data_IF_724758827897
#
_entry.id   IF_724758827897
#
_cell.length_a   1.000
_cell.length_b   1.000
_cell.length_c   1.000
_cell.angle_alpha   90.00
_cell.angle_beta   90.00
_cell.angle_gamma   90.00
#
_symmetry.space_group_name_H-M   'P 1'
#
loop_
_entity.id
_entity.type
_entity.pdbx_description
1 polymer ?
#
# COMPACT_ATOMS: atom_id res chain seq x y z
N UNK A 1 31.92 -5.12 -17.89
CA UNK A 1 31.25 -5.49 -16.70
C UNK A 1 31.13 -6.32 -15.87
N UNK A 2 31.97 -6.15 -14.61
CA UNK A 2 32.28 -7.63 -14.32
C UNK A 2 30.68 -8.02 -13.29
N UNK A 3 30.74 -9.78 -14.25
CA UNK A 3 29.43 -10.17 -13.02
C UNK A 3 29.92 -10.03 -12.18
N UNK A 4 28.98 -9.41 -11.37
CA UNK A 4 28.61 -9.42 -9.83
C UNK A 4 28.10 -10.86 -9.38
N UNK A 5 28.48 -11.99 -8.72
CA UNK A 5 27.87 -13.44 -8.26
C UNK A 5 27.05 -12.48 -7.60
N UNK A 6 25.85 -13.70 -8.00
CA UNK A 6 24.64 -13.96 -6.98
C UNK A 6 25.03 -14.44 -5.86
N UNK A 7 24.86 -12.86 -4.93
CA UNK A 7 24.83 -13.23 -3.48
C UNK A 7 23.51 -13.48 -2.99
N UNK A 8 23.64 -14.70 -2.60
CA UNK A 8 21.72 -14.77 -2.50
C UNK A 8 20.78 -13.48 -1.90
N UNK A 9 19.70 -12.98 -2.33
CA UNK A 9 19.38 -12.09 -2.07
C UNK A 9 18.32 -12.27 -0.77
N UNK A 10 19.08 -11.64 0.05
CA UNK A 10 18.50 -11.28 1.60
C UNK A 10 17.02 -10.87 0.70
N UNK A 11 16.07 -11.45 1.70
CA UNK A 11 14.91 -10.84 1.54
C UNK A 11 14.72 -9.68 2.76
N UNK A 12 13.79 -8.94 2.40
CA UNK A 12 13.63 -7.45 3.62
C UNK A 12 13.06 -8.07 4.82
N UNK A 13 13.69 -7.36 5.48
CA UNK A 13 13.38 -7.30 6.64
C UNK A 13 12.29 -6.41 7.31
N UNK A 14 11.38 -7.32 7.82
CA UNK A 14 9.90 -7.03 8.81
C UNK A 14 9.71 -6.03 10.47
N UNK A 15 9.27 -5.05 10.36
CA UNK A 15 9.59 -4.36 11.23
C UNK A 15 8.13 -3.41 11.10
N UNK A 16 7.97 -2.91 12.61
CA UNK A 16 6.55 -2.05 13.33
C UNK A 16 6.67 -0.67 13.66
N UNK A 17 5.63 0.31 13.43
CA UNK A 17 5.98 1.47 14.25
C UNK A 17 4.28 1.28 14.74
N UNK A 18 4.14 2.43 15.17
CA UNK A 18 2.49 2.99 15.97
C UNK A 18 1.88 4.23 15.40
N UNK A 19 1.26 3.97 14.60
CA UNK A 19 0.13 5.05 14.22
C UNK A 19 -1.04 5.07 15.08
N UNK A 20 -1.77 6.16 15.73
CA UNK A 20 -3.11 6.18 15.99
C UNK A 20 -3.52 5.11 16.72
N UNK A 21 -2.29 4.49 17.97
CA UNK A 21 -2.56 3.34 18.50
C UNK A 21 -2.99 2.15 17.62
N UNK A 22 -2.68 2.15 16.62
CA UNK A 22 -2.41 0.88 15.64
C UNK A 22 -0.87 0.34 15.87
N UNK A 23 -0.91 -0.71 15.82
CA UNK A 23 0.65 -1.63 15.60
C UNK A 23 0.57 -1.67 13.95
N UNK A 24 1.57 -1.37 13.22
CA UNK A 24 1.80 -1.22 11.83
C UNK A 24 2.67 -1.46 10.83
N UNK A 25 3.00 -2.18 9.97
CA UNK A 25 3.96 -3.30 9.89
C UNK A 25 4.64 -2.62 8.17
N UNK A 26 5.76 -2.41 7.85
CA UNK A 26 6.78 -2.36 6.95
C UNK A 26 8.01 -3.31 6.73
N UNK A 27 8.38 -3.11 5.00
CA UNK A 27 9.62 -3.97 5.08
C UNK A 27 10.33 -2.79 4.36
N UNK A 28 11.79 -3.58 4.76
CA UNK A 28 13.09 -2.82 4.37
C UNK A 28 14.03 -3.65 3.75
N UNK A 29 14.42 -3.56 2.64
CA UNK A 29 15.02 -4.06 1.81
C UNK A 29 16.55 -3.53 1.61
N UNK A 30 16.76 -2.59 2.79
CA UNK A 30 18.20 -2.41 2.95
C UNK A 30 18.29 -1.41 2.11
N UNK A 31 19.98 -1.35 2.06
CA UNK A 31 21.12 -0.39 1.36
C UNK A 31 20.46 1.13 2.05
N UNK A 32 20.71 1.24 3.69
CA UNK A 32 20.39 2.34 4.33
C UNK A 32 21.39 3.53 3.91
N UNK A 33 22.21 3.60 2.97
CA UNK A 33 23.07 4.80 2.83
C UNK A 33 22.70 5.48 0.98
N UNK A 34 21.25 4.44 0.87
CA UNK A 34 21.45 4.91 -0.22
C UNK A 34 20.27 6.13 0.26
N UNK A 35 19.48 7.22 -1.44
CA UNK A 35 18.67 7.47 -1.16
C UNK A 35 16.89 6.95 -0.71
N UNK A 36 16.26 7.48 0.07
CA UNK A 36 15.18 6.89 0.74
C UNK A 36 13.97 6.95 -1.11
N UNK A 37 13.57 5.56 -1.00
CA UNK A 37 12.43 4.95 -1.49
C UNK A 37 11.34 4.45 -0.96
N UNK A 38 10.03 4.85 -0.85
CA UNK A 38 8.95 5.06 -0.28
C UNK A 38 7.90 3.98 -1.61
N UNK A 39 7.00 2.41 -1.24
CA UNK A 39 6.68 2.08 -2.09
C UNK A 39 5.21 2.33 -1.57
N UNK A 40 4.18 2.28 -1.90
CA UNK A 40 2.50 2.66 -1.37
C UNK A 40 1.91 1.45 -1.71
N UNK A 41 1.10 0.57 -1.42
CA UNK A 41 0.36 -0.37 -2.19
C UNK A 41 -0.67 0.28 -2.72
N UNK A 42 -1.58 -0.40 -3.48
CA UNK A 42 -3.17 0.09 -3.28
C UNK A 42 -3.79 -0.70 -3.15
N UNK A 43 -5.26 -0.50 -2.82
CA UNK A 43 -6.11 -1.27 -1.94
C UNK A 43 -6.35 -2.36 -2.01
N UNK A 44 -6.50 -3.43 -1.04
CA UNK A 44 -6.59 -4.55 -1.45
C UNK A 44 -5.14 -5.56 -1.64
N UNK A 45 -4.03 -4.96 -1.44
CA UNK A 45 -3.00 -4.97 -1.67
C UNK A 45 -2.06 -5.19 -0.49
N UNK A 46 -0.64 -5.43 -0.19
CA UNK A 46 0.21 -5.46 0.53
C UNK A 46 1.94 -4.76 0.38
N UNK A 47 2.42 -5.08 1.10
CA UNK A 47 3.71 -4.18 0.81
C UNK A 47 4.36 -5.22 0.14
N UNK A 48 4.05 -6.58 0.31
CA UNK A 48 5.38 -7.85 -0.33
C UNK A 48 4.68 -7.98 -2.12
N UNK A 49 3.76 -6.90 -2.60
CA UNK A 49 3.35 -7.08 -3.72
C UNK A 49 4.76 -5.95 -4.54
N UNK A 50 5.62 -5.06 -4.14
CA UNK A 50 6.25 -4.45 -4.68
C UNK A 50 7.77 -5.71 -4.84
N UNK A 51 8.00 -7.10 -3.91
CA UNK A 51 9.39 -7.40 -3.90
C UNK A 51 10.07 -7.63 -5.39
N UNK A 52 9.19 -7.67 -6.61
CA UNK A 52 10.13 -7.83 -7.61
C UNK A 52 10.80 -6.79 -8.09
N UNK A 53 9.91 -5.50 -8.21
CA UNK A 53 10.40 -4.39 -7.86
C UNK A 53 11.07 -3.74 -7.06
N UNK A 54 11.14 -3.94 -5.78
CA UNK A 54 12.01 -3.76 -4.91
C UNK A 54 13.70 -4.44 -5.22
N UNK A 55 13.99 -5.93 -5.24
CA UNK A 55 14.77 -6.05 -5.72
C UNK A 55 15.97 -5.81 -6.49
N UNK A 56 15.12 -4.52 -7.61
CA UNK A 56 15.71 -4.34 -8.19
C UNK A 56 16.23 -2.87 -7.47
N UNK A 57 15.00 -2.26 -7.90
CA UNK A 57 15.46 -0.65 -6.70
C UNK A 57 16.18 -0.87 -5.63
N UNK A 58 16.04 -1.83 -4.68
CA UNK A 58 17.28 -1.88 -4.07
C UNK A 58 18.94 -1.37 -4.00
N UNK A 59 19.09 -1.88 -5.42
CA UNK A 59 20.58 -1.79 -6.17
C UNK A 59 21.44 0.34 -5.70
N UNK A 60 20.15 0.75 -5.81
CA UNK A 60 20.32 2.52 -5.57
C UNK A 60 19.53 3.02 -4.85
N UNK A 61 18.92 2.23 -3.82
CA UNK A 61 18.04 3.07 -3.34
C UNK A 61 17.70 2.21 -2.05
N UNK A 62 17.36 3.23 -1.02
CA UNK A 62 17.15 2.80 0.44
C UNK A 62 15.48 1.99 0.22
N UNK A 63 14.83 1.00 -0.02
CA UNK A 63 13.66 0.78 -0.04
C UNK A 63 13.05 0.34 0.99
N UNK A 64 11.76 1.11 0.67
CA UNK A 64 10.95 0.87 2.21
C UNK A 64 9.39 0.67 1.88
N UNK A 65 8.63 -0.18 1.89
CA UNK A 65 7.37 -0.70 1.51
C UNK A 65 6.56 -0.87 3.22
N UNK A 66 5.40 0.14 3.15
CA UNK A 66 4.38 -0.21 4.35
C UNK A 66 3.54 -1.43 3.85
N UNK A 67 2.72 -2.12 5.06
CA UNK A 67 1.47 -2.44 5.03
C UNK A 67 0.32 -1.13 5.64
N UNK A 68 -0.37 -0.63 4.43
CA UNK A 68 -1.37 0.73 4.41
C UNK A 68 -2.30 -0.42 6.07
N UNK A 69 -2.75 0.72 6.93
CA UNK A 69 -4.04 -0.13 7.85
C UNK A 69 -5.12 -0.82 7.48
N UNK A 70 -5.33 -1.64 8.14
CA UNK A 70 -6.28 -3.28 7.46
C UNK A 70 -5.72 -4.08 6.23
N UNK A 71 -4.39 -3.97 5.99
CA UNK A 71 -3.68 -4.41 4.58
C UNK A 71 -2.57 -5.21 5.46
N UNK A 72 -2.28 -6.52 4.82
CA UNK A 72 -1.15 -7.58 5.41
C UNK A 72 -0.58 -7.91 6.78
N UNK A 73 0.49 -7.21 7.06
CA UNK A 73 0.60 -7.49 8.73
C UNK A 73 0.23 -6.18 9.25
N UNK A 74 -0.37 -5.11 9.00
CA UNK A 74 -0.73 -4.40 9.99
C UNK A 74 -2.16 -3.99 10.17
N UNK A 75 -2.32 -3.86 11.64
CA UNK A 75 -3.31 -3.77 12.67
C UNK A 75 -4.40 -3.21 11.43
N UNK A 76 -5.77 -4.18 12.06
CA UNK A 76 -7.27 -3.18 11.80
C UNK A 76 -7.44 -2.45 12.91
N UNK A 77 -8.16 -1.27 12.18
CA UNK A 77 -8.38 0.01 12.72
C UNK A 77 -10.16 -0.06 13.33
N UNK A 78 -10.28 -0.88 14.09
CA UNK A 78 -11.83 -0.81 15.14
C UNK A 78 -12.52 1.19 15.23
N UNK A 79 -13.79 0.77 14.35
CA UNK A 79 -14.42 2.27 14.55
C UNK A 79 -14.03 2.72 13.10
N UNK A 80 -13.69 2.43 12.26
CA UNK A 80 -13.85 2.86 10.75
C UNK A 80 -12.84 3.62 10.69
N UNK A 81 -11.90 4.04 10.92
CA UNK A 81 -10.49 5.05 10.41
C UNK A 81 -10.28 4.27 9.72
N UNK A 82 -11.07 4.79 8.62
CA UNK A 82 -10.19 4.14 6.78
C UNK A 82 -10.25 5.56 6.11
N UNK A 83 -10.21 6.96 6.31
CA UNK A 83 -10.27 8.05 5.76
C UNK A 83 -9.32 8.09 5.07
N UNK A 84 -9.03 9.46 3.82
CA UNK A 84 -7.85 9.42 3.74
C UNK A 84 -6.56 10.40 4.13
N UNK A 85 -6.76 11.06 5.16
CA UNK A 85 -6.50 11.80 6.59
C UNK A 85 -5.70 10.43 7.11
N UNK A 86 -6.52 9.53 7.44
CA UNK A 86 -5.78 8.50 8.46
C UNK A 86 -4.40 7.73 7.48
N UNK A 87 -4.88 7.16 6.76
CA UNK A 87 -4.00 7.27 5.58
C UNK A 87 -2.40 7.86 5.11
N UNK A 88 -2.82 8.84 4.95
CA UNK A 88 -2.02 9.76 5.51
C UNK A 88 -0.93 10.34 6.20
N UNK A 89 -1.46 10.27 7.60
CA UNK A 89 -0.88 10.43 8.84
C UNK A 89 -0.04 9.61 9.32
N UNK A 90 -0.43 7.99 8.61
CA UNK A 90 0.29 6.95 8.87
C UNK A 90 1.64 6.94 8.27
N UNK A 91 1.71 7.47 6.89
CA UNK A 91 3.14 7.30 6.39
C UNK A 91 3.56 8.34 6.80
N UNK A 92 3.18 9.59 6.92
CA UNK A 92 3.62 10.89 7.94
C UNK A 92 4.15 9.79 9.25
N UNK A 93 3.67 9.47 10.52
CA UNK A 93 4.64 8.66 11.20
C UNK A 93 5.58 7.95 10.55
N UNK A 94 5.47 7.14 9.82
CA UNK A 94 6.43 6.52 9.47
C UNK A 94 7.51 6.88 9.26
N UNK A 95 7.39 7.68 8.34
CA UNK A 95 8.63 9.15 8.06
C UNK A 95 9.28 9.71 9.21
N UNK A 96 8.42 9.92 9.89
CA UNK A 96 9.12 10.87 10.54
C UNK A 96 10.13 9.89 11.71
N UNK A 97 9.26 8.64 11.78
CA UNK A 97 9.89 7.63 13.09
C UNK A 97 11.46 7.02 12.33
N UNK A 98 11.76 6.85 11.12
CA UNK A 98 12.65 6.48 10.46
C UNK A 98 13.59 7.61 9.83
N UNK A 99 13.19 9.14 10.14
CA UNK A 99 13.54 10.48 9.50
C UNK A 99 14.65 9.73 8.29
N UNK A 100 13.16 9.79 7.47
CA UNK A 100 13.46 9.57 5.64
C UNK A 100 13.23 10.17 4.82
N UNK A 101 13.24 11.75 5.23
CA UNK A 101 13.52 12.60 4.06
C UNK A 101 14.58 13.59 3.79
N UNK A 102 14.53 14.21 2.42
CA UNK A 102 13.33 14.20 1.46
C UNK A 102 13.31 12.92 0.90
N UNK A 103 12.21 12.28 0.69
CA UNK A 103 11.90 10.48 0.04
C UNK A 103 11.26 10.65 -1.91
N UNK A 104 12.06 9.54 -2.40
CA UNK A 104 10.88 9.33 -3.41
C UNK A 104 9.69 8.49 -3.06
N UNK A 105 8.93 8.75 -3.83
CA UNK A 105 7.73 7.89 -3.12
C UNK A 105 6.86 7.31 -4.69
N UNK A 106 6.56 6.37 -4.51
CA UNK A 106 5.88 5.03 -5.95
C UNK A 106 4.71 4.60 -5.28
N UNK A 107 3.46 5.30 -5.52
CA UNK A 107 2.57 4.57 -5.23
C UNK A 107 1.50 4.06 -6.24
N UNK A 108 0.70 3.00 -5.72
CA UNK A 108 -0.12 2.37 -6.81
C UNK A 108 -1.74 2.80 -6.26
N UNK A 109 -2.28 3.16 -7.24
CA UNK A 109 -3.74 3.44 -6.93
C UNK A 109 -4.34 4.37 -5.29
N UNK A 110 -4.17 3.35 -4.44
CA UNK A 110 -4.95 4.63 -3.09
C UNK A 110 -3.63 4.81 -2.68
N UNK A 111 -2.22 3.89 -2.77
CA UNK A 111 -1.11 4.17 -2.73
C UNK A 111 -0.42 5.34 -3.05
N UNK A 112 -1.02 5.59 -4.59
CA UNK A 112 -0.87 6.78 -5.48
C UNK A 112 -1.69 8.52 -4.68
N UNK A 113 -2.84 8.17 -4.21
CA UNK A 113 -3.64 9.01 -3.57
C UNK A 113 -3.13 9.77 -2.40
N UNK A 114 -2.55 8.46 -1.89
CA UNK A 114 -1.97 9.07 -0.38
C UNK A 114 -0.57 9.60 -0.72
N UNK A 115 0.07 9.27 -1.76
CA UNK A 115 1.48 9.98 -2.03
C UNK A 115 1.39 11.18 -2.73
N UNK A 116 0.30 11.05 -3.64
CA UNK A 116 -0.05 12.60 -4.11
C UNK A 116 -0.20 13.60 -2.34
N UNK A 117 -1.29 13.57 -1.96
CA UNK A 117 -1.85 13.87 -0.50
C UNK A 117 -0.80 13.95 0.39
N UNK A 118 0.27 13.26 0.85
CA UNK A 118 1.48 13.47 1.67
C UNK A 118 2.37 14.81 0.95
N UNK A 119 2.33 14.60 -0.20
CA UNK A 119 3.37 15.90 -1.29
C UNK A 119 2.61 17.57 -0.74
N UNK A 120 1.30 17.29 -1.26
CA UNK A 120 0.63 18.42 -0.68
C UNK A 120 0.62 19.36 0.37
N UNK A 121 0.93 18.03 1.85
CA UNK A 121 1.21 18.76 3.20
C UNK A 121 2.09 18.86 3.30
N UNK A 122 3.27 18.61 2.57
CA UNK A 122 5.03 18.11 2.96
C UNK A 122 5.51 18.28 1.30
N UNK A 123 5.86 19.66 0.89
CA UNK A 123 6.42 19.03 -0.27
C UNK A 123 7.79 19.39 -0.01
N UNK A 124 8.15 19.83 0.79
CA UNK A 124 10.00 19.98 0.89
C UNK A 124 10.83 18.69 1.61
N UNK A 125 9.32 17.70 1.66
CA UNK A 125 10.02 15.91 2.49
C UNK A 125 10.11 15.30 1.26
N UNK A 126 9.51 16.29 -0.04
CA UNK A 126 9.25 14.84 -0.94
C UNK A 126 10.01 15.14 -1.94
N UNK A 127 11.04 14.34 -2.76
CA UNK A 127 12.00 14.17 -3.88
C UNK A 127 11.54 14.26 -4.85
N UNK A 128 10.25 13.43 -5.41
CA UNK A 128 9.47 13.57 -6.49
C UNK A 128 8.40 11.98 -6.15
N UNK A 129 7.48 12.10 -7.04
CA UNK A 129 6.40 11.12 -7.15
C UNK A 129 6.51 10.39 -8.49
N UNK A 130 6.10 9.38 -8.30
CA UNK A 130 5.43 8.29 -8.74
C UNK A 130 3.88 7.56 -8.80
N UNK A 131 3.18 8.46 -9.48
CA UNK A 131 1.80 7.71 -8.90
C UNK A 131 1.16 6.86 -10.57
N UNK A 132 0.60 5.33 -9.76
CA UNK A 132 0.76 4.88 -10.56
C UNK A 132 -0.89 4.44 -10.72
N UNK A 133 -1.38 4.89 -11.33
CA UNK A 133 -2.83 5.23 -11.36
C UNK A 133 -2.94 6.11 -9.95
N UNK A 134 -4.20 6.37 -9.18
CA UNK A 134 -4.80 7.03 -8.31
C UNK A 134 -4.51 8.58 -8.18
N UNK A 135 -4.96 9.12 -9.35
CA UNK A 135 -4.98 10.50 -9.59
C UNK A 135 -6.55 10.61 -9.55
N UNK A 136 -7.61 10.23 -8.46
CA UNK A 136 -8.54 10.17 -8.01
C UNK A 136 -9.47 9.97 -9.48
N UNK A 137 -10.87 10.04 -9.44
CA UNK A 137 -11.92 9.45 -10.26
C UNK A 137 -11.94 10.44 -11.60
N UNK A 138 -12.12 9.78 -12.69
CA UNK A 138 -12.02 10.79 -13.79
C UNK A 138 -13.08 12.07 -13.80
N UNK A 139 -12.69 12.98 -14.92
CA UNK A 139 -13.48 13.99 -14.43
C UNK A 139 -15.13 13.75 -14.61
N UNK A 140 -15.62 12.96 -15.41
CA UNK A 140 -16.44 12.46 -15.67
C UNK A 140 -17.75 11.47 -14.28
N UNK A 141 -16.78 10.93 -13.66
CA UNK A 141 -17.17 10.93 -11.79
C UNK A 141 -17.58 11.52 -10.94
N UNK A 142 -16.55 12.63 -11.51
CA UNK A 142 -16.57 14.35 -10.28
C UNK A 142 -18.01 14.43 -10.88
N UNK A 143 -18.02 14.66 -12.21
CA UNK A 143 -19.54 15.64 -12.37
C UNK A 143 -20.25 14.78 -12.26
N UNK A 144 -20.97 13.86 -12.36
CA UNK A 144 -21.91 13.13 -11.72
C UNK A 144 -21.62 13.22 -10.30
N UNK A 145 -20.82 13.27 -9.58
CA UNK A 145 -20.40 13.40 -7.79
C UNK A 145 -20.93 14.72 -7.17
N UNK A 146 -21.11 15.96 -8.44
CA UNK A 146 -21.45 17.02 -7.85
C UNK A 146 -22.88 17.23 -7.67
N UNK A 147 -23.93 16.15 -8.80
CA UNK A 147 -25.17 16.48 -8.55
C UNK A 147 -25.57 15.95 -7.74
N UNK A 148 -25.03 15.06 -6.97
CA UNK A 148 -25.67 13.76 -6.13
C UNK A 148 -25.81 14.83 -4.88
N UNK A 149 -26.53 15.15 -3.42
CA UNK A 149 -27.06 15.60 -2.95
C UNK A 149 -26.67 14.99 -1.50
N UNK A 150 -25.69 16.33 -0.85
CA UNK A 150 -25.07 15.92 0.40
C UNK A 150 -25.93 14.73 1.21
N UNK A 151 -26.65 14.81 1.62
CA UNK A 151 -27.79 13.53 2.15
C UNK A 151 -27.94 12.28 1.16
N UNK A 152 -28.30 12.33 -0.17
CA UNK A 152 -27.83 11.44 -0.68
C UNK A 152 -26.46 10.41 -0.59
N UNK A 153 -25.74 11.23 -0.55
CA UNK A 153 -23.88 10.75 -0.21
C UNK A 153 -24.00 10.07 0.95
N UNK A 154 -24.46 10.34 2.06
CA UNK A 154 -24.96 9.98 3.26
C UNK A 154 -25.34 8.50 3.49
N UNK A 155 -26.47 8.34 2.71
CA UNK A 155 -27.64 7.39 3.23
C UNK A 155 -26.77 6.39 1.99
N UNK A 156 -26.23 7.04 1.06
CA UNK A 156 -25.12 5.26 0.47
C UNK A 156 -23.83 5.00 1.38
N UNK A 157 -23.53 6.20 1.71
CA UNK A 157 -22.47 5.90 2.76
C UNK A 157 -22.67 4.61 3.79
N UNK A 158 -23.82 5.02 4.38
CA UNK A 158 -25.04 4.08 5.59
C UNK A 158 -24.84 2.97 4.90
N UNK A 159 -25.42 2.63 4.19
CA UNK A 159 -26.04 1.59 3.05
C UNK A 159 -24.75 0.63 2.96
N UNK A 160 -23.34 1.07 2.48
CA UNK A 160 -22.22 0.32 1.99
C UNK A 160 -22.03 0.24 3.31
N UNK A 161 -21.95 1.06 4.57
CA UNK A 161 -21.39 0.67 5.76
C UNK A 161 -22.15 -1.20 6.31
N UNK A 162 -23.38 -0.41 6.18
CA UNK A 162 -24.05 -2.01 7.16
C UNK A 162 -24.01 -3.13 6.15
N UNK A 163 -23.48 -3.37 4.92
CA UNK A 163 -23.23 -4.34 3.75
C UNK A 163 -21.64 -4.69 4.41
N UNK A 164 -21.02 -3.71 4.31
CA UNK A 164 -19.72 -4.00 5.05
C UNK A 164 -19.98 -5.10 6.46
N UNK A 165 -20.72 -4.06 7.49
CA UNK A 165 -20.86 -4.94 8.88
C UNK A 165 -21.47 -6.37 8.96
N UNK A 166 -21.88 -6.56 7.54
CA UNK A 166 -22.88 -8.29 7.53
C UNK A 166 -21.79 -8.59 6.91
N UNK A 167 -20.84 -8.09 6.22
CA UNK A 167 -19.61 -8.88 5.44
C UNK A 167 -18.98 -10.45 5.95
N UNK A 168 -18.94 -11.60 5.65
CA UNK A 168 -18.28 -12.32 6.60
C UNK A 168 -17.02 -12.27 5.30
N UNK A 169 -15.64 -12.50 5.79
CA UNK A 169 -14.63 -12.79 5.45
C UNK A 169 -14.69 -14.30 4.59
N UNK A 170 -13.86 -14.29 3.49
CA UNK A 170 -13.85 -15.77 2.49
C UNK A 170 -13.04 -16.32 3.38
N UNK A 171 -13.01 -17.56 3.44
CA UNK A 171 -11.82 -18.55 3.98
C UNK A 171 -11.92 -19.49 3.02
N UNK A 172 -10.45 -19.66 2.86
CA UNK A 172 -9.81 -20.72 2.17
C UNK A 172 -9.62 -22.30 2.84
N UNK A 173 -9.76 -23.11 2.24
CA UNK A 173 -9.24 -24.28 3.10
C UNK A 173 -7.40 -24.64 2.97
N UNK A 174 -6.72 -24.01 1.90
CA UNK A 174 -5.62 -23.90 1.57
C UNK A 174 -5.00 -22.60 1.31
N UNK A 175 -3.74 -22.70 1.05
CA UNK A 175 -2.94 -21.55 0.53
C UNK A 175 -3.22 -21.59 -1.20
N UNK A 176 -3.20 -23.00 -1.81
CA UNK A 176 -3.60 -23.27 -2.97
C UNK A 176 -4.66 -23.10 -3.27
N UNK A 177 -5.57 -22.96 -2.76
CA UNK A 177 -7.30 -22.64 -2.99
C UNK A 177 -7.53 -21.19 -3.09
N UNK A 178 -6.88 -20.85 -1.93
CA UNK A 178 -6.54 -19.14 -2.41
C UNK A 178 -5.69 -18.41 -3.39
N UNK A 179 -4.69 -18.93 -3.91
CA UNK A 179 -3.98 -18.65 -4.67
C UNK A 179 -4.57 -18.88 -6.63
N UNK A 180 -4.72 -20.31 -6.36
CA UNK A 180 -6.02 -20.69 -7.96
C UNK A 180 -7.18 -19.34 -7.78
N UNK A 181 -7.57 -19.10 -6.63
CA UNK A 181 -8.66 -17.90 -6.78
C UNK A 181 -8.31 -16.66 -7.12
N UNK A 182 -7.27 -16.08 -6.71
CA UNK A 182 -6.74 -15.09 -7.09
C UNK A 182 -6.18 -14.89 -8.77
N UNK A 183 -5.55 -16.46 -9.46
CA UNK A 183 -5.36 -16.48 -10.57
C UNK A 183 -6.57 -16.62 -11.39
N UNK A 184 -7.97 -16.98 -11.32
CA UNK A 184 -8.73 -16.64 -11.54
C UNK A 184 -9.28 -15.83 -11.43
N UNK A 185 -9.38 -14.32 -11.05
CA UNK A 185 -9.56 -12.89 -10.64
C UNK A 185 -8.62 -12.05 -11.96
N UNK A 186 -7.27 -12.70 -11.81
CA UNK A 186 -6.17 -12.27 -12.65
C UNK A 186 -5.67 -12.93 -13.27
N UNK A 187 -5.55 -13.65 -14.44
CA UNK A 187 -5.19 -14.51 -15.41
C UNK A 187 -3.34 -14.47 -15.76
N UNK A 188 -3.25 -13.09 -15.39
CA UNK A 188 -1.94 -12.54 -15.82
C UNK A 188 -0.97 -12.92 -14.75
N UNK A 189 -1.42 -13.40 -13.29
CA UNK A 189 -0.51 -13.68 -12.35
C UNK A 189 0.16 -15.31 -12.46
N UNK A 190 1.27 -15.27 -12.48
CA UNK A 190 1.97 -16.45 -12.63
C UNK A 190 1.75 -17.51 -11.60
N UNK A 191 1.83 -18.29 -11.24
CA UNK A 191 1.95 -19.28 -10.05
C UNK A 191 2.24 -19.38 -9.10
N UNK A 192 3.49 -18.87 -8.95
CA UNK A 192 4.74 -18.37 -8.20
C UNK A 192 4.22 -16.86 -7.57
N UNK A 193 4.00 -16.52 -8.64
CA UNK A 193 3.14 -14.74 -8.17
C UNK A 193 1.67 -15.17 -7.34
N UNK A 194 1.12 -15.80 -7.54
CA UNK A 194 -0.39 -16.19 -7.07
C UNK A 194 0.00 -16.85 -5.80
N UNK A 195 0.69 -17.34 -5.47
CA UNK A 195 1.33 -17.78 -4.10
C UNK A 195 1.94 -17.24 -3.48
N UNK A 196 3.03 -16.20 -4.08
CA UNK A 196 3.64 -15.59 -3.24
C UNK A 196 2.92 -13.98 -2.52
N UNK A 197 1.80 -13.44 -3.81
CA UNK A 197 0.59 -12.65 -2.60
C UNK A 197 -0.23 -13.28 -2.17
N UNK A 198 -0.47 -14.52 -2.14
CA UNK A 198 -1.69 -15.04 -1.18
C UNK A 198 -0.82 -15.35 0.17
N UNK A 199 0.48 -15.87 0.46
CA UNK A 199 1.22 -15.91 1.63
C UNK A 199 1.62 -14.87 2.36
N UNK A 200 1.30 -13.58 1.76
CA UNK A 200 1.46 -12.55 2.06
C UNK A 200 1.06 -11.32 2.60
N UNK A 201 -0.78 -11.69 1.68
CA UNK A 201 -1.56 -10.69 2.47
C UNK A 201 -2.78 -11.54 3.43
#
# INVERSE_FOLDING_TARGET
>A
VPERGDAELIGPTSSFYVSQRLRLHWVDWGNEDARPLLLIHGGRDHARSWDWVARDLRRDHHVIAPDLRGHGDSAWALGGMYAMADFVLDVAQLLEALQLFPVTIVGHSLGGAIALQYTSVYPERVRKVVAIEGLGPPPAIIEQMRDVRPWQRMQTWIDEMRKLATRQPRRYPSIEAAAGRMREENSFLSEEQARHLTVHG
#
